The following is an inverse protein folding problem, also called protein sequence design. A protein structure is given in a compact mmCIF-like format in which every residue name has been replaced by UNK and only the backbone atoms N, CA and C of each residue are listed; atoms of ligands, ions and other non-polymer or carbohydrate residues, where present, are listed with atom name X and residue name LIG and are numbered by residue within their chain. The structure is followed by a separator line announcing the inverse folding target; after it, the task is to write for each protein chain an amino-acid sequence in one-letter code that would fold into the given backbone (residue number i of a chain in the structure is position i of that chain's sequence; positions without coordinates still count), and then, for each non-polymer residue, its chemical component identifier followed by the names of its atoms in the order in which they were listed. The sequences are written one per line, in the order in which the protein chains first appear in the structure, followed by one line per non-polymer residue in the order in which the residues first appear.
data_IF_419230582174
#
_entry.id   IF_419230582174
#
_cell.length_a   1.000
_cell.length_b   1.000
_cell.length_c   1.000
_cell.angle_alpha   90.00
_cell.angle_beta   90.00
_cell.angle_gamma   90.00
#
_symmetry.space_group_name_H-M   'P 1'
#
loop_
_entity.id
_entity.type
_entity.pdbx_description
1 polymer ?
#
# COMPACT_ATOMS: atom_id res chain seq x y z
N UNK A 1 -15.15 -41.89 21.92
CA UNK A 1 -16.23 -40.82 21.92
C UNK A 1 -14.88 -39.99 22.63
N UNK A 2 -14.89 -38.63 21.58
CA UNK A 2 -13.76 -37.73 22.10
C UNK A 2 -14.05 -36.74 23.80
N UNK A 3 -13.17 -37.01 23.76
CA UNK A 3 -13.13 -35.78 25.42
C UNK A 3 -13.39 -34.32 25.16
N UNK A 4 -14.08 -34.20 26.47
CA UNK A 4 -14.70 -32.96 26.39
C UNK A 4 -13.64 -31.83 26.12
N UNK A 5 -12.70 -31.89 25.94
CA UNK A 5 -11.33 -30.89 25.73
C UNK A 5 -11.53 -30.78 24.57
N UNK A 6 -11.40 -32.22 23.42
CA UNK A 6 -11.52 -31.91 22.10
C UNK A 6 -12.49 -31.37 21.39
N UNK A 7 -13.91 -31.48 21.67
CA UNK A 7 -14.55 -30.86 21.66
C UNK A 7 -15.19 -29.16 21.59
N UNK A 8 -14.56 -28.54 22.72
CA UNK A 8 -14.08 -27.48 22.91
C UNK A 8 -13.03 -26.87 21.78
N UNK A 9 -11.73 -27.32 21.85
CA UNK A 9 -11.21 -27.27 21.00
C UNK A 9 -11.35 -26.96 19.85
N UNK A 10 -12.40 -28.29 18.89
CA UNK A 10 -12.50 -28.09 17.18
C UNK A 10 -13.84 -26.83 17.23
N UNK A 11 -14.67 -26.86 18.25
CA UNK A 11 -15.64 -25.17 18.38
C UNK A 11 -14.78 -24.51 18.42
N UNK A 12 -14.00 -24.04 19.73
CA UNK A 12 -13.06 -22.59 19.47
C UNK A 12 -12.24 -22.53 18.36
N UNK A 13 -11.67 -23.31 17.22
CA UNK A 13 -11.05 -23.22 15.66
C UNK A 13 -11.91 -22.81 15.19
N UNK A 14 -12.87 -23.71 14.72
CA UNK A 14 -14.08 -23.00 13.98
C UNK A 14 -14.68 -22.00 14.55
N UNK A 15 -14.67 -21.56 15.42
CA UNK A 15 -15.62 -20.25 15.54
C UNK A 15 -14.83 -18.98 15.40
N UNK A 16 -13.29 -19.03 15.64
CA UNK A 16 -12.26 -18.38 15.31
C UNK A 16 -12.14 -18.49 13.22
N UNK A 17 -12.36 -19.24 12.94
CA UNK A 17 -12.49 -19.44 11.84
C UNK A 17 -13.39 -18.53 10.88
N UNK A 18 -14.55 -18.57 11.56
CA UNK A 18 -15.70 -17.92 11.04
C UNK A 18 -15.23 -16.67 11.09
N UNK A 19 -14.91 -16.66 12.27
CA UNK A 19 -14.93 -14.54 12.63
C UNK A 19 -14.07 -14.40 11.81
N UNK A 20 -12.77 -15.09 10.98
CA UNK A 20 -11.98 -14.67 9.68
C UNK A 20 -12.44 -14.48 9.04
N UNK A 21 -13.12 -14.97 8.66
CA UNK A 21 -13.99 -15.31 7.22
C UNK A 21 -15.01 -14.27 6.81
N UNK A 22 -15.55 -13.97 8.43
CA UNK A 22 -17.13 -12.98 7.86
C UNK A 22 -16.45 -11.71 8.10
N UNK A 23 -15.13 -11.91 9.34
CA UNK A 23 -14.31 -10.16 8.77
C UNK A 23 -13.65 -10.22 7.69
N UNK A 24 -13.22 -10.66 7.01
CA UNK A 24 -12.25 -10.86 5.49
C UNK A 24 -13.61 -10.14 4.50
N UNK A 25 -14.83 -10.96 4.51
CA UNK A 25 -15.86 -10.82 3.91
C UNK A 25 -16.71 -9.26 3.68
N UNK A 26 -16.08 -8.61 4.93
CA UNK A 26 -16.63 -7.77 5.26
C UNK A 26 -15.99 -6.56 5.23
N UNK A 27 -14.41 -6.55 5.11
CA UNK A 27 -13.32 -6.08 5.42
C UNK A 27 -13.45 -5.64 3.61
N UNK A 28 -13.32 -6.83 2.87
CA UNK A 28 -13.20 -7.09 1.26
C UNK A 28 -14.32 -6.06 0.63
N UNK A 29 -15.69 -5.94 1.45
CA UNK A 29 -16.62 -4.95 0.89
C UNK A 29 -16.39 -3.81 1.25
N UNK A 30 -15.99 -3.75 2.26
CA UNK A 30 -15.42 -2.15 2.47
C UNK A 30 -14.28 -1.67 1.66
N UNK A 31 -13.38 -2.26 1.85
CA UNK A 31 -11.91 -2.09 0.56
C UNK A 31 -12.50 -1.82 -1.00
N UNK A 32 -13.39 -2.46 -0.76
CA UNK A 32 -14.07 -2.40 -2.51
C UNK A 32 -14.73 -1.04 -2.69
N UNK A 33 -15.65 -1.04 -1.67
CA UNK A 33 -16.63 0.50 -1.60
C UNK A 33 -15.52 1.64 -2.05
N UNK A 34 -14.39 1.61 -1.37
CA UNK A 34 -13.34 2.85 -1.44
C UNK A 34 -12.11 2.78 -2.11
N UNK A 35 -11.88 1.55 -3.20
CA UNK A 35 -10.92 1.49 -3.41
C UNK A 35 -11.20 1.25 -4.85
N UNK A 36 -12.53 0.75 -5.09
CA UNK A 36 -13.31 -0.09 -6.65
C UNK A 36 -12.20 -1.02 -6.79
N UNK A 37 -11.67 -1.76 -6.32
CA UNK A 37 -10.41 -3.18 -6.40
C UNK A 37 -10.50 -3.99 -5.76
N UNK A 38 -9.77 -5.45 -5.74
CA UNK A 38 -9.73 -5.95 -4.76
C UNK A 38 -8.42 -5.76 -3.53
N UNK A 39 -8.19 -6.26 -2.33
CA UNK A 39 -6.97 -6.30 -1.46
C UNK A 39 -5.39 -5.86 -2.50
N UNK A 40 -5.06 -4.83 -2.30
CA UNK A 40 -3.47 -5.04 -2.85
C UNK A 40 -2.88 -4.38 -2.04
N UNK A 41 -1.65 -3.81 -2.63
CA UNK A 41 -0.48 -3.44 -1.89
C UNK A 41 -1.26 -2.03 -0.56
N UNK A 42 -2.33 -1.51 -0.92
CA UNK A 42 -2.50 -0.80 0.35
C UNK A 42 -3.15 -1.43 1.08
N UNK A 43 -3.95 -2.57 1.16
CA UNK A 43 -4.72 -3.29 2.14
C UNK A 43 -3.17 -3.89 3.26
N UNK A 44 -2.03 -3.82 2.29
CA UNK A 44 -0.94 -4.53 3.08
C UNK A 44 -0.44 -3.06 3.66
N UNK A 45 -0.37 -1.62 3.47
CA UNK A 45 0.32 -0.90 3.85
C UNK A 45 -0.67 -0.43 4.79
N UNK A 46 -2.21 -0.84 5.13
CA UNK A 46 -2.63 -0.61 6.03
C UNK A 46 -2.70 -1.40 7.36
N UNK A 47 -1.46 -2.31 7.41
CA UNK A 47 -1.14 -3.14 8.36
C UNK A 47 0.02 -2.34 8.80
N UNK A 48 0.49 -1.55 7.98
CA UNK A 48 1.79 -0.83 9.01
C UNK A 48 1.78 0.49 9.68
N UNK A 49 0.60 0.95 8.89
CA UNK A 49 -0.06 1.97 9.55
C UNK A 49 -0.84 2.46 10.15
N UNK A 50 -1.00 1.44 11.20
CA UNK A 50 -2.26 0.53 11.75
C UNK A 50 -3.18 1.79 12.63
N UNK A 51 -2.60 2.66 12.96
CA UNK A 51 -2.98 3.65 14.05
C UNK A 51 -3.71 4.39 12.97
N UNK A 52 -3.35 5.33 11.86
CA UNK A 52 -4.32 6.63 11.17
C UNK A 52 -5.10 5.25 10.07
N UNK A 53 -4.81 4.12 10.61
CA UNK A 53 -6.22 3.58 9.71
C UNK A 53 -7.39 3.22 10.32
N UNK A 54 -6.99 2.60 11.78
CA UNK A 54 -7.64 2.46 12.77
C UNK A 54 -8.49 3.82 13.07
N UNK A 55 -7.83 4.98 13.19
CA UNK A 55 -9.16 6.32 13.26
C UNK A 55 -9.41 6.51 11.79
N UNK A 56 -8.74 6.60 10.78
CA UNK A 56 -9.71 6.81 9.28
C UNK A 56 -11.14 6.02 9.60
N UNK A 57 -10.50 4.29 9.42
CA UNK A 57 -11.74 3.67 9.71
C UNK A 57 -13.01 3.82 10.97
N UNK A 58 -12.58 4.09 11.75
CA UNK A 58 -13.56 4.45 12.89
C UNK A 58 -14.36 6.13 12.69
N UNK A 59 -13.69 6.86 12.00
CA UNK A 59 -14.96 8.27 11.69
C UNK A 59 -15.06 7.90 10.50
N UNK A 60 -15.05 6.62 9.23
CA UNK A 60 -15.54 6.30 8.10
C UNK A 60 -16.76 5.23 7.79
N UNK A 61 -16.37 4.40 9.27
CA UNK A 61 -17.70 3.33 9.31
C UNK A 61 -18.11 3.10 10.46
N UNK A 62 -19.50 2.87 10.71
CA UNK A 62 -20.08 2.36 11.82
C UNK A 62 -19.43 0.69 12.41
N UNK A 63 -18.12 0.86 13.16
CA UNK A 63 -17.51 -0.26 13.28
C UNK A 63 -18.68 -1.46 14.48
N UNK A 64 -18.93 -0.91 15.14
CA UNK A 64 -20.25 -1.29 16.19
C UNK A 64 -20.92 -2.66 15.62
N UNK A 65 -21.61 -1.66 14.50
CA UNK A 65 -22.09 -2.42 13.14
C UNK A 65 -21.99 -3.48 12.86
N UNK A 66 -20.85 -3.23 12.60
CA UNK A 66 -20.34 -4.23 11.21
C UNK A 66 -19.68 -5.26 12.53
N UNK A 67 -19.10 -5.52 13.58
CA UNK A 67 -18.74 -6.03 14.28
C UNK A 67 -20.26 -7.10 15.13
N UNK A 68 -20.39 -5.99 15.21
CA UNK A 68 -22.24 -6.72 15.81
C UNK A 68 -22.94 -7.63 14.52
N UNK A 69 -22.88 -7.15 13.30
CA UNK A 69 -23.26 -8.21 12.14
C UNK A 69 -22.24 -9.88 11.83
N UNK A 70 -20.84 -9.36 12.48
CA UNK A 70 -19.50 -10.67 12.27
C UNK A 70 -20.02 -11.44 13.09
N UNK A 71 -20.55 -10.90 14.40
CA UNK A 71 -20.60 -11.66 15.31
C UNK A 71 -22.29 -12.46 15.67
N UNK A 72 -23.37 -11.55 14.95
CA UNK A 72 -24.08 -12.44 14.70
C UNK A 72 -24.47 -13.01 13.74
N UNK A 73 -24.04 -12.99 12.70
CA UNK A 73 -23.50 -14.12 11.67
C UNK A 73 -23.35 -15.34 12.11
N UNK A 74 -21.93 -15.27 12.78
CA UNK A 74 -21.14 -16.64 13.40
C UNK A 74 -22.00 -17.00 14.23
N UNK A 75 -22.92 -16.27 15.39
CA UNK A 75 -23.93 -17.34 16.53
C UNK A 75 -24.59 -18.04 15.16
N UNK A 76 -25.06 -17.36 14.50
CA UNK A 76 -26.23 -18.46 13.48
C UNK A 76 -25.87 -19.29 12.69
N UNK A 77 -24.37 -19.05 12.41
CA UNK A 77 -23.91 -20.57 11.51
C UNK A 77 -23.59 -21.58 12.46
N UNK A 78 -22.71 -21.18 14.04
CA UNK A 78 -22.93 -21.78 14.72
C UNK A 78 -23.97 -23.22 15.27
N UNK A 79 -24.98 -21.84 15.04
CA UNK A 79 -26.19 -22.52 15.89
C UNK A 79 -26.61 -23.55 14.68
N UNK A 80 -26.69 -23.03 13.47
CA UNK A 80 -27.51 -23.75 12.09
C UNK A 80 -26.33 -25.00 12.19
N UNK A 81 -25.21 -25.12 12.28
CA UNK A 81 -23.71 -26.25 12.18
C UNK A 81 -24.05 -27.27 13.51
N UNK A 82 -24.70 -26.84 15.04
CA UNK A 82 -24.65 -27.28 15.75
C UNK A 82 -26.19 -28.24 15.28
N UNK A 83 -27.05 -27.39 15.79
CA UNK A 83 -28.44 -28.37 15.45
C UNK A 83 -28.32 -29.33 14.54
N UNK A 84 -27.93 -28.89 13.18
CA UNK A 84 -27.57 -29.87 11.69
C UNK A 84 -26.63 -30.60 11.96
N UNK A 85 -26.07 -31.31 13.73
CA UNK A 85 -25.15 -32.08 13.82
C UNK A 85 -24.17 -32.33 12.75
N UNK A 86 -23.41 -30.91 12.40
CA UNK A 86 -22.23 -31.02 11.29
C UNK A 86 -21.34 -31.86 11.77
N UNK A 87 -21.05 -31.66 13.28
CA UNK A 87 -19.67 -32.21 14.09
C UNK A 87 -19.87 -33.33 14.40
N UNK A 88 -21.01 -34.16 14.41
CA UNK A 88 -21.74 -35.73 14.63
C UNK A 88 -20.85 -36.48 13.98
N UNK A 89 -20.09 -36.94 13.13
CA UNK A 89 -19.23 -37.78 12.35
C UNK A 89 -17.93 -37.81 13.18
N UNK A 90 -17.85 -36.20 13.26
CA UNK A 90 -16.38 -36.05 13.62
C UNK A 90 -15.88 -36.23 15.02
N UNK A 91 -17.43 -36.07 15.96
CA UNK A 91 -16.47 -36.40 17.54
C UNK A 91 -17.10 -37.69 17.88
N UNK A 92 -17.71 -38.71 16.81
CA UNK A 92 -18.62 -39.89 17.23
C UNK A 92 -17.34 -41.20 16.11
N UNK A 93 -17.05 -40.76 15.45
CA UNK A 93 -15.99 -41.82 14.31
C UNK A 93 -14.37 -41.05 14.74
N UNK A 94 -13.63 -42.08 14.72
CA UNK A 94 -12.31 -41.78 15.11
C UNK A 94 -11.19 -42.60 14.01
N UNK A 95 -11.25 -41.85 12.98
CA UNK A 95 -10.31 -41.84 11.47
C UNK A 95 -9.16 -42.68 11.76
N UNK A 96 -8.88 -44.07 10.91
CA UNK A 96 -7.48 -43.86 11.10
C UNK A 96 -5.93 -43.39 10.65
N UNK A 97 -5.06 -43.75 11.61
CA UNK A 97 -3.74 -42.81 11.60
C UNK A 97 -3.55 -43.03 9.75
N UNK A 98 -3.46 -43.88 8.82
CA UNK A 98 -3.39 -43.50 7.17
C UNK A 98 -4.50 -42.20 6.73
N UNK A 99 -5.80 -42.57 7.14
CA UNK A 99 -6.27 -41.13 6.50
C UNK A 99 -6.18 -40.05 7.43
N UNK A 100 -5.57 -39.93 9.03
CA UNK A 100 -5.38 -38.54 9.24
C UNK A 100 -4.19 -38.04 7.85
N UNK A 101 -3.52 -39.18 8.11
CA UNK A 101 -1.88 -38.32 7.47
C UNK A 101 -2.21 -38.21 5.58
N UNK A 102 -3.07 -39.24 5.18
CA UNK A 102 -3.49 -39.08 3.69
C UNK A 102 -4.33 -37.60 3.48
N UNK A 103 -5.44 -37.22 4.89
CA UNK A 103 -5.60 -35.66 4.40
C UNK A 103 -4.68 -34.63 5.12
N UNK A 104 -3.82 -34.79 5.66
CA UNK A 104 -2.90 -33.95 6.01
C UNK A 104 -1.85 -34.01 5.15
N UNK A 105 -1.30 -34.52 4.71
CA UNK A 105 -0.63 -34.80 2.90
C UNK A 105 -1.37 -33.81 1.97
N UNK A 106 -2.47 -34.21 1.71
CA UNK A 106 -3.70 -34.10 0.44
C UNK A 106 -3.44 -32.22 1.00
N UNK A 107 -4.01 -31.90 1.98
CA UNK A 107 -4.31 -29.89 1.98
C UNK A 107 -2.13 -29.62 2.17
N UNK A 108 -1.60 -30.25 2.40
CA UNK A 108 -0.22 -29.95 2.13
C UNK A 108 -0.10 -29.65 0.69
N UNK A 109 0.01 -30.52 0.17
CA UNK A 109 0.11 -30.62 -1.36
C UNK A 109 -1.03 -29.70 -2.15
N UNK A 110 -2.18 -29.53 -1.61
CA UNK A 110 -3.10 -28.11 -2.07
C UNK A 110 -2.62 -26.70 -1.75
N UNK A 111 -1.78 -26.32 -0.52
CA UNK A 111 -1.42 -25.61 -0.69
C UNK A 111 0.01 -25.02 -0.85
N UNK A 112 0.85 -26.34 -1.07
CA UNK A 112 2.18 -25.85 -2.20
C UNK A 112 1.94 -26.09 -3.80
N UNK A 113 0.37 -26.33 -4.01
CA UNK A 113 0.46 -26.02 -5.42
C UNK A 113 -0.57 -24.63 -5.48
N UNK A 114 -1.44 -23.76 -4.46
CA UNK A 114 -1.62 -23.19 -4.53
C UNK A 114 -0.63 -21.99 -4.39
N UNK A 115 0.11 -22.03 -3.85
CA UNK A 115 1.75 -21.38 -3.58
C UNK A 115 2.45 -20.81 -5.28
N UNK A 116 2.73 -21.91 -5.66
CA UNK A 116 3.57 -22.20 -6.86
C UNK A 116 2.95 -21.82 -8.05
N UNK A 117 1.98 -21.93 -8.35
CA UNK A 117 1.14 -22.27 -9.33
C UNK A 117 0.04 -21.06 -9.31
N UNK A 118 -0.62 -20.37 -8.59
CA UNK A 118 -1.66 -19.36 -8.45
C UNK A 118 -1.15 -17.68 -8.34
N UNK A 119 -1.26 -17.37 -9.37
CA UNK A 119 -0.92 -16.16 -9.23
C UNK A 119 -2.25 -14.88 -9.53
N UNK A 120 -1.78 -14.18 -9.31
CA UNK A 120 -3.34 -12.38 -9.60
C UNK A 120 -3.22 -12.92 -11.29
N UNK A 121 -1.93 -12.81 -11.92
CA UNK A 121 -2.06 -12.58 -13.43
C UNK A 121 -3.04 -13.86 -14.41
N UNK A 122 -2.88 -14.98 -13.42
CA UNK A 122 -3.88 -16.14 -13.88
C UNK A 122 -5.83 -15.48 -13.96
N UNK A 123 -6.30 -14.75 -13.30
CA UNK A 123 -7.27 -14.00 -13.64
C UNK A 123 -7.58 -12.97 -13.92
N UNK A 124 -6.48 -12.48 -14.54
CA UNK A 124 -6.07 -11.06 -15.75
C UNK A 124 -6.63 -11.85 -17.03
N UNK A 125 -7.78 -11.84 -17.43
CA UNK A 125 -8.31 -12.34 -18.83
C UNK A 125 -8.83 -11.36 -19.76
N UNK A 126 -9.22 -10.18 -18.88
CA UNK A 126 -10.18 -9.30 -19.40
C UNK A 126 -9.13 -7.94 -19.74
N UNK A 127 -9.91 -7.14 -21.24
CA UNK A 127 -8.87 -6.20 -21.18
C UNK A 127 -10.03 -4.82 -20.48
N UNK A 128 -11.21 -5.29 -19.72
CA UNK A 128 -11.75 -4.65 -18.71
C UNK A 128 -11.20 -4.59 -17.40
N UNK A 129 -10.16 -4.21 -16.87
CA UNK A 129 -9.59 -3.86 -15.23
C UNK A 129 -10.60 -3.96 -13.97
N UNK A 130 -12.15 -3.65 -14.17
CA UNK A 130 -13.10 -3.84 -13.60
C UNK A 130 -13.85 -5.43 -13.75
N UNK A 131 -13.11 -6.56 -14.88
CA UNK A 131 -13.76 -7.46 -14.64
C UNK A 131 -12.64 -8.63 -13.98
N UNK A 132 -11.50 -8.18 -14.77
CA UNK A 132 -10.14 -8.71 -13.74
C UNK A 132 -10.24 -8.67 -12.48
N UNK A 133 -10.54 -7.35 -11.73
CA UNK A 133 -10.72 -7.19 -10.37
C UNK A 133 -11.42 -7.91 -9.63
N UNK A 134 -13.06 -8.30 -10.34
CA UNK A 134 -14.14 -8.88 -9.58
C UNK A 134 -13.76 -11.05 -9.94
N UNK A 135 -13.16 -10.84 -10.91
CA UNK A 135 -12.50 -12.38 -10.95
C UNK A 135 -11.48 -12.93 -9.95
N UNK A 136 -10.66 -11.73 -9.06
CA UNK A 136 -9.67 -11.84 -8.09
C UNK A 136 -10.12 -12.55 -6.63
N UNK A 137 -9.74 -13.16 -6.35
CA UNK A 137 -10.24 -13.70 -4.51
C UNK A 137 -9.18 -12.60 -4.18
N UNK A 138 -10.00 -12.36 -3.06
CA UNK A 138 -9.70 -11.19 -2.42
C UNK A 138 -8.47 -11.35 -1.45
N UNK A 139 -8.77 -12.59 -0.40
CA UNK A 139 -7.72 -13.38 0.59
C UNK A 139 -6.32 -13.40 -0.22
N UNK A 140 -6.58 -14.29 -1.36
CA UNK A 140 -5.37 -14.75 -2.02
C UNK A 140 -4.75 -13.38 -2.14
N UNK A 141 -5.74 -12.31 -3.34
CA UNK A 141 -5.10 -10.85 -3.21
C UNK A 141 -3.94 -9.90 -2.34
N UNK A 142 -4.63 -10.50 -1.12
CA UNK A 142 -4.10 -9.63 0.02
C UNK A 142 -2.50 -10.31 0.62
N UNK A 143 -2.89 -12.09 0.35
CA UNK A 143 -1.15 -12.92 0.50
C UNK A 143 -0.05 -12.64 -0.65
N UNK A 144 -1.04 -12.19 -1.89
CA UNK A 144 0.14 -12.47 -2.87
C UNK A 144 0.73 -10.69 -2.96
N UNK A 145 -0.37 -9.44 -2.60
CA UNK A 145 0.30 -8.25 -2.22
C UNK A 145 1.49 -8.72 -1.27
N UNK A 146 1.22 -9.15 -0.02
CA UNK A 146 1.91 -9.22 1.37
C UNK A 146 3.44 -9.65 1.05
N UNK A 147 3.13 -10.72 -0.03
CA UNK A 147 3.86 -11.60 -0.37
C UNK A 147 5.32 -10.37 -1.57
N UNK A 148 4.91 -10.04 -2.52
CA UNK A 148 5.59 -8.96 -3.43
C UNK A 148 5.55 -7.81 -3.07
N UNK A 149 5.39 -7.15 -2.37
CA UNK A 149 4.92 -5.92 -1.22
C UNK A 149 6.97 -5.98 -1.08
N UNK A 150 7.78 -6.26 -1.26
CA UNK A 150 9.43 -6.26 -1.13
C UNK A 150 9.82 -6.58 -3.11
N UNK A 151 9.36 -5.32 -3.89
CA UNK A 151 9.97 -5.35 -4.74
C UNK A 151 11.48 -5.06 -5.14
N UNK A 152 12.47 -5.75 -5.42
CA UNK A 152 13.61 -5.83 -5.53
C UNK A 152 13.64 -4.92 -6.61
N UNK A 153 14.62 -3.87 -6.78
CA UNK A 153 14.65 -3.21 -8.07
C UNK A 153 15.17 -3.45 -9.03
N UNK A 154 16.17 -4.31 -8.89
CA UNK A 154 17.13 -5.26 -10.08
C UNK A 154 16.74 -5.90 -10.86
N UNK A 155 15.78 -6.56 -10.27
CA UNK A 155 14.63 -7.91 -10.41
C UNK A 155 13.52 -7.42 -11.68
N UNK A 156 13.12 -6.14 -11.69
CA UNK A 156 12.06 -5.44 -12.57
C UNK A 156 12.40 -4.58 -13.24
N UNK A 157 13.69 -3.84 -13.39
CA UNK A 157 14.01 -2.52 -13.64
C UNK A 157 15.47 -2.87 -14.02
N UNK A 158 15.61 -2.59 -15.84
CA UNK A 158 16.92 -2.47 -16.13
C UNK A 158 18.00 -1.23 -15.05
N UNK A 159 18.60 -1.73 -14.22
CA UNK A 159 19.46 -0.95 -14.04
C UNK A 159 20.96 -0.57 -14.78
N UNK A 160 21.90 -0.07 -15.02
CA UNK A 160 22.65 0.72 -15.63
C UNK A 160 24.20 0.34 -14.42
N UNK A 161 25.27 -0.03 -14.49
CA UNK A 161 26.71 0.38 -13.82
C UNK A 161 26.17 1.39 -13.32
N UNK A 162 26.85 1.73 -12.08
CA UNK A 162 26.95 2.98 -11.58
C UNK A 162 27.62 3.74 -11.78
N UNK A 163 29.01 3.53 -12.58
CA UNK A 163 29.22 4.40 -13.01
C UNK A 163 29.15 5.15 -14.29
N UNK A 164 28.71 4.43 -14.76
CA UNK A 164 27.49 4.61 -16.45
C UNK A 164 26.24 5.49 -15.73
N UNK A 165 25.67 5.29 -14.64
CA UNK A 165 24.31 5.94 -14.51
C UNK A 165 24.92 7.41 -13.93
N UNK A 166 25.86 7.33 -13.31
CA UNK A 166 26.73 9.27 -12.80
C UNK A 166 26.90 9.73 -14.22
N UNK A 167 27.90 9.32 -15.02
CA UNK A 167 28.01 9.61 -16.69
C UNK A 167 27.21 10.51 -17.26
N UNK A 168 25.74 9.48 -17.59
CA UNK A 168 25.08 9.83 -18.24
C UNK A 168 24.11 11.03 -17.53
N UNK A 169 23.87 10.68 -15.95
CA UNK A 169 23.37 12.01 -15.58
C UNK A 169 24.46 13.50 -15.57
N UNK A 170 25.42 13.34 -15.49
CA UNK A 170 26.47 14.01 -15.12
C UNK A 170 26.10 14.99 -16.99
N UNK A 171 25.87 14.28 -18.08
CA UNK A 171 26.00 14.62 -19.23
C UNK A 171 24.11 15.92 -19.63
N UNK A 172 23.55 15.39 -18.74
CA UNK A 172 21.99 15.44 -19.11
C UNK A 172 22.02 16.91 -18.27
N UNK A 173 22.78 17.05 -17.18
CA UNK A 173 23.19 18.16 -16.17
C UNK A 173 24.14 19.02 -16.38
N UNK A 174 24.61 18.93 -17.44
CA UNK A 174 25.32 19.75 -18.16
C UNK A 174 25.00 20.83 -18.67
N UNK A 175 25.60 22.08 -18.31
CA UNK A 175 25.54 23.29 -19.23
C UNK A 175 26.42 24.35 -19.27
N UNK A 176 26.55 25.43 -19.97
CA UNK A 176 27.52 26.55 -20.12
C UNK A 176 28.04 27.11 -18.43
N UNK A 177 26.96 26.78 -17.64
CA UNK A 177 27.11 27.43 -16.31
C UNK A 177 27.75 26.64 -14.87
N UNK A 178 27.58 25.16 -15.50
CA UNK A 178 27.43 24.05 -14.77
C UNK A 178 29.01 23.61 -14.62
N UNK A 179 29.15 23.86 -13.34
CA UNK A 179 30.56 23.49 -12.58
C UNK A 179 30.59 22.56 -11.50
N UNK A 180 30.72 21.14 -12.19
CA UNK A 180 30.72 19.96 -10.94
C UNK A 180 32.07 19.94 -10.34
N UNK A 181 31.75 19.46 -9.01
CA UNK A 181 32.71 18.94 -7.66
C UNK A 181 33.70 18.07 -7.92
N UNK A 182 34.65 17.67 -7.78
CA UNK A 182 35.69 16.54 -8.49
C UNK A 182 35.78 15.67 -7.05
N UNK A 183 35.80 16.68 -5.60
CA UNK A 183 36.29 16.05 -4.70
C UNK A 183 35.31 15.34 -3.58
N UNK A 184 34.44 15.87 -4.22
CA UNK A 184 32.86 15.18 -3.51
C UNK A 184 32.42 13.81 -3.37
N UNK A 185 32.15 13.21 -2.37
CA UNK A 185 31.60 11.54 -2.31
C UNK A 185 30.07 11.58 -3.13
N UNK A 186 29.74 12.90 -3.40
CA UNK A 186 28.45 13.04 -4.39
C UNK A 186 29.37 13.57 -5.72
N UNK A 187 29.02 12.49 -6.72
CA UNK A 187 29.72 12.94 -8.23
C UNK A 187 28.42 13.67 -8.75
N UNK A 188 27.28 14.09 -8.70
CA UNK A 188 26.08 14.83 -9.05
C UNK A 188 26.58 16.09 -8.44
N UNK A 189 26.87 16.61 -7.44
CA UNK A 189 27.30 17.77 -6.72
C UNK A 189 27.86 18.55 -7.62
N UNK A 190 27.21 19.70 -8.09
CA UNK A 190 27.97 20.80 -9.06
C UNK A 190 27.60 22.23 -8.42
N UNK A 191 27.98 23.62 -8.73
CA UNK A 191 27.99 24.85 -8.73
C UNK A 191 26.99 25.17 -10.08
N UNK A 192 26.33 26.17 -10.02
CA UNK A 192 25.60 26.42 -11.07
C UNK A 192 25.63 28.55 -10.75
N UNK A 193 26.76 28.67 -11.65
CA UNK A 193 27.04 30.06 -12.05
C UNK A 193 25.60 30.74 -12.46
N UNK A 194 25.63 31.79 -11.22
CA UNK A 194 24.39 33.07 -11.78
C UNK A 194 24.18 33.70 -12.59
N UNK A 195 23.91 34.07 -13.10
CA UNK A 195 23.58 34.86 -14.56
C UNK A 195 23.13 36.34 -14.44
N UNK A 196 23.10 36.68 -13.24
CA UNK A 196 22.85 37.93 -12.91
C UNK A 196 23.07 38.36 -11.09
N UNK A 197 24.21 39.11 -11.81
CA UNK A 197 25.25 39.58 -10.07
C UNK A 197 24.01 40.66 -9.37
N UNK A 198 22.82 41.09 -9.60
CA UNK A 198 21.82 41.96 -9.15
C UNK A 198 21.04 41.43 -7.70
N UNK A 199 21.47 40.17 -7.37
CA UNK A 199 20.48 39.63 -6.24
C UNK A 199 21.51 40.02 -5.27
N UNK A 200 20.90 40.27 -4.04
CA UNK A 200 21.78 40.75 -3.04
C UNK A 200 21.72 39.32 -2.23
N UNK A 201 23.42 39.25 -1.81
CA UNK A 201 23.76 38.15 -1.18
C UNK A 201 22.75 37.79 0.29
N UNK A 202 21.66 38.11 0.23
CA UNK A 202 21.10 37.57 1.17
C UNK A 202 20.57 36.17 0.96
N UNK A 203 20.70 35.06 1.89
CA UNK A 203 20.33 33.65 2.05
C UNK A 203 18.67 33.68 2.40
N UNK A 204 17.72 33.84 1.84
CA UNK A 204 16.26 33.84 1.95
C UNK A 204 16.18 32.47 2.55
N UNK A 205 15.38 32.76 4.08
CA UNK A 205 14.61 31.76 4.29
C UNK A 205 13.43 31.60 3.53
N UNK A 206 13.26 29.30 3.32
CA UNK A 206 12.83 28.82 2.54
C UNK A 206 11.64 28.27 3.58
N UNK A 207 10.31 28.67 3.34
CA UNK A 207 8.98 27.64 4.22
C UNK A 207 8.36 27.01 3.26
N UNK A 208 8.98 25.58 2.97
CA UNK A 208 8.53 24.62 2.79
C UNK A 208 6.81 24.17 2.92
N UNK A 209 5.31 23.94 2.93
CA UNK A 209 4.05 23.48 3.05
C UNK A 209 3.92 22.55 2.48
N UNK A 210 4.03 21.63 2.53
CA UNK A 210 3.46 20.44 2.03
C UNK A 210 2.23 20.27 2.77
N UNK A 211 0.99 20.41 1.63
CA UNK A 211 -0.97 20.04 1.88
C UNK A 211 -1.12 18.97 1.88
N UNK A 212 -1.08 17.99 2.65
CA UNK A 212 -2.30 16.83 2.28
C UNK A 212 -3.56 17.12 1.61
N UNK A 213 -3.57 15.84 0.44
CA UNK A 213 -4.89 15.66 -0.28
C UNK A 213 -5.21 16.14 -1.09
N UNK A 214 -4.57 18.14 -1.40
CA UNK A 214 -5.14 18.96 -1.78
C UNK A 214 -4.95 18.66 -2.94
N UNK A 215 -5.92 18.84 -3.90
CA UNK A 215 -5.98 18.82 -5.72
C UNK A 215 -6.53 19.55 -6.22
N UNK A 216 -5.67 19.92 -7.09
CA UNK A 216 -5.85 21.55 -7.71
C UNK A 216 -7.56 22.08 -8.55
N UNK A 217 -8.52 20.72 -8.51
CA UNK A 217 -9.35 20.91 -8.60
C UNK A 217 -10.45 22.02 -7.77
N UNK A 218 -10.27 21.42 -6.70
CA UNK A 218 -10.52 22.66 -5.31
C UNK A 218 -10.27 23.63 -5.64
N UNK A 219 -9.22 24.36 -5.91
CA UNK A 219 -9.00 25.65 -6.58
C UNK A 219 -10.23 26.20 -7.51
N UNK A 220 -10.73 25.39 -8.10
CA UNK A 220 -12.28 26.08 -9.53
C UNK A 220 -13.54 25.29 -8.78
N UNK A 221 -13.12 24.87 -7.05
CA UNK A 221 -15.16 24.44 -6.90
C UNK A 221 -15.16 25.76 -6.26
N UNK A 222 -16.86 25.59 -6.64
CA UNK A 222 -17.44 26.41 -5.51
C UNK A 222 -18.98 25.99 -4.86
N UNK A 223 -18.79 26.75 -3.48
CA UNK A 223 -19.68 26.27 -2.56
C UNK A 223 -20.99 27.37 -2.44
N UNK A 224 -22.42 27.48 -2.57
CA UNK A 224 -23.26 28.80 -2.80
C UNK A 224 -22.33 29.70 -3.58
N UNK A 225 -21.75 29.80 -4.75
CA UNK A 225 -21.17 30.22 -5.76
C UNK A 225 -19.88 31.23 -5.10
N UNK A 226 -19.58 30.61 -4.05
CA UNK A 226 -18.19 31.15 -3.44
C UNK A 226 -17.10 30.15 -3.60
N UNK A 227 -16.10 30.69 -3.93
CA UNK A 227 -14.22 29.62 -4.03
C UNK A 227 -14.36 29.01 -2.69
N UNK A 228 -13.99 27.50 -2.41
CA UNK A 228 -13.86 26.80 -1.30
C UNK A 228 -12.45 26.98 -0.94
N UNK A 229 -11.85 27.43 -1.56
CA UNK A 229 -10.18 27.80 -1.55
C UNK A 229 -9.72 29.09 -1.74
N UNK A 230 -10.68 30.38 -1.28
CA UNK A 230 -10.45 31.96 -1.83
C UNK A 230 -9.09 32.13 -1.34
N UNK A 231 -8.52 31.93 -0.09
CA UNK A 231 -7.09 32.53 0.23
C UNK A 231 -5.96 32.10 -1.24
N UNK A 232 -5.71 30.71 -0.76
CA UNK A 232 -4.89 29.82 -2.11
C UNK A 232 -5.17 30.47 -3.40
N UNK A 233 -6.59 30.67 -3.76
CA UNK A 233 -6.62 31.67 -5.20
C UNK A 233 -6.26 32.58 -5.23
N UNK A 234 -6.32 33.42 -3.80
CA UNK A 234 -5.09 35.02 -4.13
C UNK A 234 -4.06 35.09 -3.94
N UNK A 235 -3.69 33.96 -3.22
CA UNK A 235 -2.03 33.40 -3.50
C UNK A 235 -1.64 32.98 -4.61
N UNK A 236 -2.77 32.45 -5.15
CA UNK A 236 -1.55 31.78 -6.62
C UNK A 236 -1.67 33.07 -7.93
N UNK A 237 -2.53 34.04 -7.89
CA UNK A 237 -2.46 35.56 -8.41
C UNK A 237 -1.75 35.62 -7.83
N UNK A 238 -1.11 36.07 -7.01
CA UNK A 238 0.04 37.12 -6.83
C UNK A 238 1.60 36.14 -6.57
N UNK A 239 1.57 35.00 -6.85
CA UNK A 239 3.11 34.64 -7.08
C UNK A 239 3.10 33.80 -8.19
N UNK A 240 4.01 32.94 -8.09
CA UNK A 240 4.58 31.47 -9.35
C UNK A 240 3.48 30.83 -9.07
N UNK A 241 3.11 30.40 -10.30
CA UNK A 241 1.54 29.38 -10.23
C UNK A 241 2.44 28.23 -11.30
N UNK A 242 2.85 27.46 -10.86
CA UNK A 242 2.68 26.48 -11.51
C UNK A 242 1.58 25.23 -12.07
N UNK A 243 0.97 25.59 -12.89
CA UNK A 243 -0.79 25.44 -13.65
C UNK A 243 -0.50 23.97 -13.97
N UNK A 244 0.98 23.54 -14.26
CA UNK A 244 0.60 21.45 -15.15
C UNK A 244 1.66 21.20 -13.92
N UNK A 245 1.49 21.41 -12.60
CA UNK A 245 2.52 20.41 -11.88
C UNK A 245 1.56 19.11 -11.81
N UNK A 246 2.56 18.12 -11.33
CA UNK A 246 1.68 16.54 -10.59
C UNK A 246 2.26 16.28 -9.71
N UNK A 247 1.30 15.75 -9.01
CA UNK A 247 2.27 14.85 -7.24
C UNK A 247 2.91 13.97 -7.49
N UNK A 248 3.86 13.71 -7.06
CA UNK A 248 4.48 12.51 -7.68
C UNK A 248 4.36 11.40 -6.53
N UNK A 249 4.33 10.30 -7.05
CA UNK A 249 3.52 9.23 -6.34
C UNK A 249 2.52 8.66 -5.88
N UNK A 250 1.59 7.47 -4.62
CA UNK A 250 0.49 7.42 -5.20
C UNK A 250 0.36 7.41 -3.39
N UNK A 251 1.63 7.93 -2.22
CA UNK A 251 1.42 8.20 -1.10
C UNK A 251 2.40 9.44 -0.76
N UNK A 252 1.73 10.13 0.44
CA UNK A 252 2.39 11.26 0.78
C UNK A 252 4.25 11.36 1.00
N UNK A 253 4.33 10.08 1.70
CA UNK A 253 6.19 9.98 1.64
C UNK A 253 6.86 9.69 0.80
N UNK A 254 6.34 9.48 -0.48
CA UNK A 254 6.66 9.21 -1.78
C UNK A 254 6.54 10.29 -2.28
N UNK A 255 5.81 11.53 -1.68
CA UNK A 255 5.79 12.78 -2.53
C UNK A 255 7.18 13.63 -1.63
N UNK A 256 6.98 13.17 -0.23
CA UNK A 256 8.28 13.94 0.38
C UNK A 256 9.62 13.60 -0.09
N UNK A 257 9.60 12.06 0.05
CA UNK A 257 10.79 11.82 -0.89
C UNK A 257 11.03 12.45 -2.32
N UNK A 258 10.29 12.58 -3.04
CA UNK A 258 10.55 13.11 -4.38
C UNK A 258 10.98 14.48 -4.16
N UNK A 259 10.20 15.19 -3.13
CA UNK A 259 10.63 16.89 -2.61
C UNK A 259 12.04 17.03 -1.95
N UNK A 260 12.19 16.31 -1.13
CA UNK A 260 13.30 16.29 -0.03
C UNK A 260 14.75 15.44 -0.87
N UNK A 261 14.13 14.74 -1.08
CA UNK A 261 15.70 14.07 -2.02
C UNK A 261 16.18 14.25 -3.23
N UNK A 262 14.60 14.45 -4.16
CA UNK A 262 14.75 15.07 -5.87
C UNK A 262 15.06 13.67 -6.19
N UNK A 263 14.55 12.29 -5.63
CA UNK A 263 14.09 11.12 -6.39
C UNK A 263 12.55 10.85 -6.54
N UNK A 264 12.24 10.42 -7.93
CA UNK A 264 11.21 10.06 -8.46
C UNK A 264 10.78 8.50 -7.81
N UNK A 265 9.65 8.85 -7.35
CA UNK A 265 9.22 7.49 -6.31
C UNK A 265 9.13 5.97 -7.12
N UNK A 266 10.20 5.24 -6.23
CA UNK A 266 10.42 4.38 -7.04
C UNK A 266 9.37 2.66 -5.95
N UNK A 267 9.58 1.74 -7.00
CA UNK A 267 8.07 0.44 -5.98
C UNK A 267 9.12 0.51 -5.22
N UNK A 268 8.02 -0.80 -3.99
CA UNK A 268 8.45 -0.96 -3.08
C UNK A 268 8.30 -0.05 -1.61
N UNK A 269 9.06 -0.58 -0.58
CA UNK A 269 8.83 0.45 0.63
C UNK A 269 9.72 1.81 0.42
N UNK A 270 9.24 2.48 1.28
CA UNK A 270 9.54 3.93 1.57
C UNK A 270 11.36 3.96 1.47
N UNK A 271 11.87 5.26 0.91
CA UNK A 271 13.23 5.04 0.91
C UNK A 271 13.59 5.10 2.60
N UNK A 272 13.09 5.79 3.46
CA UNK A 272 13.42 5.99 5.09
C UNK A 272 13.43 4.77 5.63
N UNK A 273 12.58 3.37 5.29
CA UNK A 273 12.30 2.40 5.77
C UNK A 273 13.47 1.41 4.98
N UNK A 274 13.95 1.52 4.37
CA UNK A 274 15.19 0.55 3.61
C UNK A 274 16.29 0.84 4.55
N UNK A 275 17.11 -0.60 4.50
CA UNK A 275 18.38 -0.87 5.02
C UNK A 275 19.36 -0.16 4.04
N UNK A 276 20.35 0.51 4.49
CA UNK A 276 21.14 1.26 3.76
C UNK A 276 20.97 2.74 3.36
N UNK A 277 19.97 3.04 3.84
CA UNK A 277 19.46 4.74 3.57
C UNK A 277 20.52 5.73 3.86
N UNK A 278 21.74 5.49 4.44
CA UNK A 278 22.45 6.43 5.26
C UNK A 278 23.43 7.14 4.59
N UNK A 279 23.88 7.08 3.16
CA UNK A 279 24.54 8.18 2.31
C UNK A 279 23.49 8.70 1.30
N UNK A 280 22.22 8.80 1.61
CA UNK A 280 21.58 10.30 1.02
C UNK A 280 21.75 11.94 0.84
N UNK A 281 21.72 11.97 0.00
CA UNK A 281 21.81 13.63 0.23
C UNK A 281 20.39 14.14 0.52
N UNK A 282 20.24 14.85 1.44
CA UNK A 282 18.91 15.88 1.63
C UNK A 282 18.96 17.57 1.09
N UNK A 283 17.87 17.87 1.03
CA UNK A 283 17.98 19.63 0.37
C UNK A 283 18.20 20.50 1.45
N UNK A 284 19.03 20.19 2.24
CA UNK A 284 19.70 20.34 3.49
C UNK A 284 20.54 20.66 4.62
N UNK A 285 21.61 19.38 3.48
CA UNK A 285 23.07 18.87 3.67
C UNK A 285 24.13 19.81 2.76
#
# INVERSE_FOLDING_TARGET
IRSVFDKVVVYSIFTLYLIILYFTFFAEITFWDEFKSRFNFIAVDYLIYTYEVVKNIQESYPIPILLGGILTITGLTLFVTTKGKFFYHTFNHSPSTAQKIGVFMFNLMLTFVSIYFLNNDTSSTSENRYNNEISKAGIFSFFSAFRNNHLKYDEHYRSLPIEQAFTNVKEELKDSKTIFDQEFKNPLRRTILATNSALPEQKPNVIFVMMESMSSSFMQEQYNGQSITPNLNQLAKNSIYLSNMFANGTRTVRGMEAVTLSIPPTPGNSIVKRVDNQNLFELYT
#
